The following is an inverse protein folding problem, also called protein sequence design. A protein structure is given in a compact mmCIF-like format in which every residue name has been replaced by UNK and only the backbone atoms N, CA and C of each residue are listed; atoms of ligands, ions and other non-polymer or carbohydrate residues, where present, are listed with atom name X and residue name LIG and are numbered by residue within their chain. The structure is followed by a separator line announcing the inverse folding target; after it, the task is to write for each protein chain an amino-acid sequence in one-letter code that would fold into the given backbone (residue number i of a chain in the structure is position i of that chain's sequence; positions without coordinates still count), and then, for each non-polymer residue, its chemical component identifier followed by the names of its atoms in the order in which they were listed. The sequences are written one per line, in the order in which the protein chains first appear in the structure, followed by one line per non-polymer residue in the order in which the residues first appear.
data_IF_625677725020
#
_entry.id   IF_625677725020
#
_cell.length_a   1.000
_cell.length_b   1.000
_cell.length_c   1.000
_cell.angle_alpha   90.00
_cell.angle_beta   90.00
_cell.angle_gamma   90.00
#
_symmetry.space_group_name_H-M   'P 1'
#
loop_
_entity.id
_entity.type
_entity.pdbx_description
1 polymer ?
#
# COMPACT_ATOMS: atom_id res chain seq x y z
N UNK A 1 -27.12 15.37 -22.38
CA UNK A 1 -26.99 14.60 -21.87
C UNK A 1 -25.78 13.81 -21.43
N UNK A 2 -25.64 13.83 -19.65
CA UNK A 2 -24.66 14.04 -18.97
C UNK A 2 -23.61 12.08 -19.63
N UNK A 3 -22.17 12.78 -19.43
CA UNK A 3 -21.40 11.65 -18.94
C UNK A 3 -21.57 10.12 -19.53
N UNK A 4 -20.46 10.11 -20.27
CA UNK A 4 -20.24 8.40 -20.08
C UNK A 4 -18.83 8.23 -19.36
N UNK A 5 -19.65 7.39 -18.18
CA UNK A 5 -18.19 6.98 -17.34
C UNK A 5 -18.00 5.44 -17.64
N UNK A 6 -16.88 5.68 -18.35
CA UNK A 6 -16.27 4.44 -18.64
C UNK A 6 -15.80 4.03 -17.47
N UNK A 7 -16.44 2.86 -16.93
CA UNK A 7 -16.39 1.89 -16.00
C UNK A 7 -14.59 0.94 -16.70
N UNK A 8 -13.19 1.59 -15.63
CA UNK A 8 -12.70 0.65 -16.32
C UNK A 8 -11.91 0.12 -14.35
N UNK A 9 -12.96 -0.41 -13.64
CA UNK A 9 -12.38 -1.64 -12.42
C UNK A 9 -12.76 -2.60 -12.68
N UNK A 10 -12.43 -3.30 -13.60
CA UNK A 10 -12.15 -4.39 -13.55
C UNK A 10 -10.89 -5.07 -13.77
N UNK A 11 -9.88 -5.32 -12.74
CA UNK A 11 -8.54 -5.88 -12.50
C UNK A 11 -8.97 -6.96 -13.61
N UNK A 12 -7.64 -6.80 -14.35
CA UNK A 12 -6.95 -7.64 -15.79
C UNK A 12 -6.74 -8.99 -14.83
N UNK A 13 -7.62 -10.36 -15.28
CA UNK A 13 -7.13 -11.46 -15.12
C UNK A 13 -5.49 -12.03 -14.08
N UNK A 14 -4.71 -11.36 -14.98
CA UNK A 14 -3.64 -11.34 -15.12
C UNK A 14 -2.69 -10.82 -13.91
N UNK A 15 -3.35 -9.78 -13.01
CA UNK A 15 -3.24 -8.40 -12.12
C UNK A 15 -3.68 -9.32 -10.63
N UNK A 16 -4.78 -9.68 -11.04
CA UNK A 16 -5.68 -10.93 -10.13
C UNK A 16 -4.27 -11.78 -9.64
N UNK A 17 -3.64 -12.44 -10.61
CA UNK A 17 -3.28 -13.79 -10.31
C UNK A 17 -2.13 -13.21 -9.40
N UNK A 18 -1.45 -12.32 -9.95
CA UNK A 18 0.21 -11.90 -9.19
C UNK A 18 -0.61 -11.64 -7.88
N UNK A 19 -1.37 -10.70 -7.81
CA UNK A 19 -1.76 -10.51 -6.15
C UNK A 19 -2.09 -11.85 -4.74
N UNK A 20 -3.04 -12.64 -5.63
CA UNK A 20 -3.38 -13.98 -4.83
C UNK A 20 -1.99 -14.80 -4.61
N UNK A 21 -0.86 -14.53 -5.82
CA UNK A 21 0.32 -15.47 -5.30
C UNK A 21 1.17 -14.84 -4.40
N UNK A 22 1.11 -13.50 -4.24
CA UNK A 22 1.80 -12.95 -3.24
C UNK A 22 1.00 -12.89 -1.69
N UNK A 23 -0.24 -12.87 -1.88
CA UNK A 23 -1.62 -13.51 -0.08
C UNK A 23 -1.01 -15.00 0.12
N UNK A 24 -0.88 -15.79 -1.09
CA UNK A 24 -0.98 -17.13 -0.54
C UNK A 24 1.04 -17.18 0.26
N UNK A 25 1.94 -15.90 -0.81
CA UNK A 25 3.18 -16.50 -0.03
C UNK A 25 3.42 -15.46 1.15
N UNK A 26 2.40 -14.80 1.60
CA UNK A 26 2.29 -14.19 2.57
C UNK A 26 1.50 -14.79 4.04
N UNK A 27 0.10 -15.76 3.52
CA UNK A 27 0.09 -16.80 4.51
C UNK A 27 0.95 -17.83 4.66
N UNK A 28 1.87 -18.18 3.92
CA UNK A 28 3.15 -19.03 3.99
C UNK A 28 3.65 -18.81 5.42
N UNK A 29 4.60 -17.98 4.65
CA UNK A 29 5.18 -17.20 5.91
C UNK A 29 4.44 -16.52 7.27
N UNK A 30 3.62 -16.61 7.07
CA UNK A 30 2.31 -16.55 8.78
C UNK A 30 2.62 -17.33 9.25
N UNK A 31 2.20 -18.36 8.38
CA UNK A 31 2.14 -20.05 9.35
C UNK A 31 3.28 -20.19 10.01
N UNK A 32 4.68 -19.76 9.22
CA UNK A 32 5.88 -20.43 10.06
C UNK A 32 6.03 -19.15 10.46
N UNK A 33 6.33 -18.20 10.56
CA UNK A 33 6.02 -17.61 11.61
C UNK A 33 5.59 -17.77 13.00
N UNK A 34 3.81 -18.03 13.16
CA UNK A 34 2.98 -18.76 14.15
C UNK A 34 3.67 -19.94 14.56
N UNK A 35 4.11 -20.82 13.64
CA UNK A 35 4.75 -22.06 14.18
C UNK A 35 6.48 -22.03 15.39
N UNK A 36 6.69 -20.86 14.92
CA UNK A 36 8.72 -20.57 15.33
C UNK A 36 8.18 -19.92 16.72
N UNK A 37 7.14 -18.97 16.39
CA UNK A 37 7.09 -17.82 17.55
C UNK A 37 6.01 -17.66 18.18
N UNK A 38 4.63 -17.69 17.78
CA UNK A 38 3.38 -18.14 18.53
C UNK A 38 2.48 -16.68 17.33
N UNK A 39 1.39 -17.05 17.59
CA UNK A 39 0.23 -16.40 16.53
C UNK A 39 0.39 -14.81 17.06
N UNK A 40 0.62 -14.09 17.72
CA UNK A 40 0.85 -12.79 18.69
C UNK A 40 1.50 -11.97 18.35
N UNK A 41 2.89 -12.65 17.86
CA UNK A 41 4.27 -12.69 16.91
C UNK A 41 3.90 -12.01 15.99
N UNK A 42 3.34 -13.09 14.64
CA UNK A 42 2.94 -13.22 13.58
C UNK A 42 2.45 -11.90 13.59
N UNK A 43 1.49 -11.94 13.82
CA UNK A 43 0.20 -10.62 13.68
C UNK A 43 0.94 -9.32 14.02
N UNK A 44 1.78 -9.14 14.86
CA UNK A 44 2.22 -7.84 16.01
C UNK A 44 3.25 -7.51 14.49
N UNK A 45 4.16 -8.47 13.92
CA UNK A 45 5.10 -7.92 12.56
C UNK A 45 4.31 -7.56 11.26
N UNK A 46 3.14 -8.12 11.14
CA UNK A 46 2.44 -8.26 9.83
C UNK A 46 1.66 -6.40 10.29
N UNK A 47 1.52 -6.10 11.35
CA UNK A 47 0.96 -4.58 11.58
C UNK A 47 2.22 -4.24 11.57
N UNK A 48 3.40 -4.03 11.66
CA UNK A 48 4.45 -2.84 11.90
C UNK A 48 5.02 -3.18 10.29
N UNK A 49 5.22 -4.33 9.72
CA UNK A 49 4.91 -4.19 8.05
C UNK A 49 4.28 -3.57 7.26
N UNK A 50 2.91 -3.06 7.65
CA UNK A 50 2.03 -2.48 7.29
C UNK A 50 2.09 -1.15 7.82
N UNK A 51 2.20 -0.62 9.10
CA UNK A 51 2.68 0.86 9.59
C UNK A 51 4.08 1.09 8.51
N UNK A 52 4.94 0.73 8.04
CA UNK A 52 6.15 0.89 7.47
C UNK A 52 5.94 1.32 6.36
N UNK A 53 5.10 0.68 5.28
CA UNK A 53 4.47 0.85 4.22
C UNK A 53 3.56 2.27 4.26
N UNK A 54 2.48 2.39 4.68
CA UNK A 54 1.84 3.50 5.26
C UNK A 54 2.92 5.04 5.50
N UNK A 55 4.21 4.72 6.49
CA UNK A 55 4.97 5.88 6.75
C UNK A 55 5.87 6.29 5.67
N UNK A 56 6.05 5.32 4.22
CA UNK A 56 6.50 5.66 3.12
C UNK A 56 5.79 6.39 2.49
N UNK A 57 4.71 6.25 2.68
CA UNK A 57 3.45 6.36 1.50
C UNK A 57 3.36 8.19 1.88
N UNK A 58 3.43 8.77 3.29
CA UNK A 58 3.39 9.53 4.24
C UNK A 58 4.55 10.21 3.50
N UNK A 59 5.64 9.75 3.65
CA UNK A 59 7.14 10.49 3.65
C UNK A 59 7.20 10.73 2.37
N UNK A 60 7.05 10.11 1.21
CA UNK A 60 6.75 10.61 -0.61
C UNK A 60 5.42 11.52 -0.62
N UNK A 61 4.87 11.09 -0.28
CA UNK A 61 3.49 12.05 -0.62
C UNK A 61 4.05 13.44 0.11
N UNK A 62 4.58 13.95 1.07
CA UNK A 62 5.35 14.92 1.98
C UNK A 62 6.67 15.89 0.57
N UNK A 63 6.87 14.88 0.13
CA UNK A 63 8.25 15.08 -0.74
C UNK A 63 7.25 15.45 -2.23
N UNK A 64 5.99 14.94 -2.32
CA UNK A 64 5.94 15.87 -3.95
C UNK A 64 4.83 17.32 -3.44
N UNK A 65 4.71 17.27 -2.02
CA UNK A 65 3.93 17.98 -1.90
C UNK A 65 4.33 19.31 -1.68
N UNK A 66 5.92 18.94 -1.38
CA UNK A 66 7.07 20.56 -1.33
C UNK A 66 7.51 20.65 -2.44
N UNK A 67 7.10 19.56 -3.37
CA UNK A 67 8.06 20.08 -4.87
C UNK A 67 6.37 20.80 -5.59
N UNK A 68 5.52 20.50 -5.72
CA UNK A 68 4.33 21.14 -6.06
C UNK A 68 3.78 22.44 -5.54
N UNK A 69 4.24 23.55 -4.16
CA UNK A 69 4.03 24.52 -3.85
C UNK A 69 4.45 25.44 -4.72
N UNK A 70 3.77 26.14 -5.39
CA UNK A 70 4.35 27.67 -6.02
C UNK A 70 4.58 28.43 -4.32
N UNK A 71 5.85 28.87 -4.62
CA UNK A 71 6.48 29.88 -3.88
C UNK A 71 5.60 30.97 -3.90
N UNK A 72 4.80 31.81 -3.14
CA UNK A 72 3.80 32.56 -3.27
C UNK A 72 4.77 34.01 -3.60
N UNK A 73 5.31 34.90 -4.49
CA UNK A 73 5.86 35.62 -4.48
C UNK A 73 5.86 36.52 -3.08
N UNK A 74 6.00 36.62 -2.44
CA UNK A 74 6.02 38.59 -1.64
C UNK A 74 6.15 38.98 -2.24
N UNK A 75 5.07 39.98 -2.67
CA UNK A 75 5.13 41.33 -2.93
C UNK A 75 5.26 42.03 -1.72
N UNK A 76 6.27 42.14 -1.15
CA UNK A 76 6.47 43.95 -0.52
C UNK A 76 6.25 45.18 -1.64
#
# INVERSE_FOLDING_TARGET
MSENTTTNDTPSPEETASKDAFFAQLAAVSDAMIAAHGRDFAMGAHLLAARYIAESDARTKAAVESLTSPTKPVLE
#
